data_IF_432882857109
#
_entry.id   IF_432882857109
#
_cell.length_a   1.000
_cell.length_b   1.000
_cell.length_c   1.000
_cell.angle_alpha   90.00
_cell.angle_beta   90.00
_cell.angle_gamma   90.00
#
_symmetry.space_group_name_H-M   'P 1'
#
loop_
_entity.id
_entity.type
_entity.pdbx_description
1 polymer ?
#
# COMPACT_ATOMS: atom_id res chain seq x y z
N UNK A 1 10.51 -4.24 2.18
CA UNK A 1 9.71 -3.26 1.42
C UNK A 1 8.96 -3.32 1.38
N UNK A 2 7.59 -2.30 1.93
CA UNK A 2 6.52 -2.40 1.97
C UNK A 2 5.88 -3.28 0.72
N UNK A 3 4.78 -4.45 1.19
CA UNK A 3 3.97 -4.99 0.43
C UNK A 3 2.57 -4.02 0.81
N UNK A 4 1.45 -4.62 -0.01
CA UNK A 4 0.02 -4.41 0.02
C UNK A 4 -0.21 -4.22 2.37
N UNK A 5 0.07 -4.66 3.03
CA UNK A 5 -0.46 -4.93 4.26
C UNK A 5 -0.10 -2.93 4.65
N UNK A 6 1.19 -2.75 4.53
CA UNK A 6 2.25 -1.82 4.67
C UNK A 6 1.49 -0.84 4.10
N UNK A 7 1.31 -0.39 3.08
CA UNK A 7 1.01 0.19 2.31
C UNK A 7 -0.69 0.92 2.42
N UNK A 8 -1.71 0.05 2.47
CA UNK A 8 -3.20 -0.13 3.17
C UNK A 8 -2.95 0.32 4.71
N UNK A 9 -2.21 -0.27 5.27
CA UNK A 9 -2.10 0.41 6.69
C UNK A 9 -2.29 1.86 7.01
N UNK A 10 -0.35 2.47 5.69
CA UNK A 10 -1.10 4.21 5.82
C UNK A 10 -2.01 5.22 4.53
N UNK A 11 -2.20 3.71 3.90
CA UNK A 11 -3.78 4.21 3.32
C UNK A 11 -4.48 4.58 4.36
N UNK A 12 -4.99 3.91 5.15
CA UNK A 12 -6.43 3.96 6.36
C UNK A 12 -6.10 4.89 7.04
N UNK A 13 -4.61 5.14 7.80
CA UNK A 13 -4.31 6.42 8.67
C UNK A 13 -4.41 7.52 7.94
N UNK A 14 -4.03 7.75 6.64
CA UNK A 14 -4.28 9.04 6.14
C UNK A 14 -5.58 9.44 5.74
N UNK A 15 -6.53 8.16 5.43
CA UNK A 15 -8.19 8.37 5.38
C UNK A 15 -8.70 9.05 6.39
N UNK A 16 -8.09 8.79 8.01
CA UNK A 16 -8.70 8.53 9.38
C UNK A 16 -7.83 10.27 9.72
N UNK A 17 -6.75 10.37 9.52
CA UNK A 17 -6.40 11.72 10.33
C UNK A 17 -6.20 12.83 9.11
N UNK A 18 -6.17 12.92 7.89
CA UNK A 18 -5.24 13.81 6.53
C UNK A 18 -6.57 14.30 5.85
N UNK A 19 -7.67 13.29 5.56
CA UNK A 19 -8.68 13.74 4.52
C UNK A 19 -9.47 15.55 4.88
N UNK A 20 -10.21 15.92 3.96
CA UNK A 20 -10.48 17.41 4.13
C UNK A 20 -9.58 17.94 4.28
N UNK A 21 -8.44 18.24 4.25
CA UNK A 21 -7.46 19.34 5.32
C UNK A 21 -7.06 19.89 3.70
N UNK A 22 -6.57 21.56 3.49
CA UNK A 22 -5.83 21.73 2.26
C UNK A 22 -4.54 22.14 2.79
N UNK A 23 -4.06 21.75 1.57
CA UNK A 23 -2.46 22.07 1.21
C UNK A 23 -2.29 23.41 1.30
N UNK A 24 -1.75 24.09 2.61
CA UNK A 24 -1.59 25.49 2.85
C UNK A 24 0.32 25.78 2.10
N UNK A 25 1.06 25.04 2.30
CA UNK A 25 2.22 24.63 1.73
C UNK A 25 2.84 23.29 1.24
N UNK A 26 3.72 23.68 0.35
CA UNK A 26 4.73 22.17 0.20
C UNK A 26 6.35 22.68 0.04
N UNK A 27 7.08 21.63 0.48
CA UNK A 27 8.77 21.66 0.50
C UNK A 27 9.33 20.80 -0.22
N UNK A 28 9.70 20.72 -0.78
CA UNK A 28 10.68 19.93 -1.41
C UNK A 28 12.29 19.76 -0.86
N UNK A 29 12.59 18.78 -0.12
CA UNK A 29 13.87 19.01 0.33
C UNK A 29 14.74 18.26 -0.33
N UNK A 30 14.42 17.16 -1.25
CA UNK A 30 15.35 16.24 -1.96
C UNK A 30 14.27 15.73 -3.55
N UNK A 31 15.10 16.39 -4.43
CA UNK A 31 14.43 16.65 -5.52
C UNK A 31 14.55 14.76 -6.81
N UNK A 32 14.62 14.23 -5.69
CA UNK A 32 15.41 12.85 -6.34
C UNK A 32 14.01 11.93 -5.99
N UNK A 33 13.73 12.07 -4.93
CA UNK A 33 12.10 12.03 -4.51
C UNK A 33 10.98 12.12 -5.15
N UNK A 34 11.13 13.16 -6.38
CA UNK A 34 10.26 13.41 -7.36
C UNK A 34 10.64 12.94 -8.53
N UNK A 35 11.54 11.79 -9.01
CA UNK A 35 12.16 11.72 -10.05
C UNK A 35 11.27 11.06 -11.35
N UNK A 36 9.82 10.57 -10.88
CA UNK A 36 9.02 10.46 -11.90
C UNK A 36 7.83 11.73 -12.31
N UNK A 37 8.11 12.85 -11.19
CA UNK A 37 7.11 13.78 -11.75
C UNK A 37 8.07 15.11 -12.54
N UNK A 38 8.15 14.80 -13.66
CA UNK A 38 9.05 15.51 -14.71
C UNK A 38 8.55 16.82 -15.10
N UNK A 39 7.61 17.84 -14.45
CA UNK A 39 7.98 18.75 -15.00
C UNK A 39 8.63 19.59 -13.24
N UNK A 40 9.15 18.55 -12.30
CA UNK A 40 10.03 18.95 -11.68
C UNK A 40 9.40 19.79 -9.80
N UNK A 41 10.34 20.08 -8.83
CA UNK A 41 9.59 20.58 -7.54
C UNK A 41 8.79 21.86 -7.51
N UNK A 42 9.38 22.86 -8.25
CA UNK A 42 8.51 23.75 -8.49
C UNK A 42 6.87 23.45 -9.14
N UNK A 43 6.75 23.23 -9.77
CA UNK A 43 5.51 22.45 -10.15
C UNK A 43 5.10 21.94 -9.37
N UNK A 44 5.44 20.51 -9.09
CA UNK A 44 4.83 19.76 -7.82
C UNK A 44 4.25 20.68 -6.36
N UNK A 45 4.99 21.53 -5.85
CA UNK A 45 4.89 22.75 -4.89
C UNK A 45 3.97 23.28 -5.27
N UNK A 46 3.85 24.03 -6.60
CA UNK A 46 2.70 25.27 -6.66
C UNK A 46 1.33 24.25 -7.34
N UNK A 47 1.23 23.09 -8.01
CA UNK A 47 0.21 22.46 -7.95
C UNK A 47 -0.28 21.74 -7.27
N UNK A 48 0.48 21.48 -5.99
CA UNK A 48 -0.66 21.53 -4.90
C UNK A 48 -0.97 22.07 -3.75
N UNK A 49 -0.78 23.10 -3.95
CA UNK A 49 -0.77 24.39 -2.62
C UNK A 49 -1.96 25.01 -3.62
N UNK A 50 -3.01 25.08 -2.29
CA UNK A 50 -4.13 25.71 -2.38
C UNK A 50 -5.63 24.37 -2.55
N UNK A 51 -4.81 23.42 -3.15
CA UNK A 51 -5.89 22.27 -2.88
C UNK A 51 -6.21 21.52 -2.07
N UNK A 52 -7.07 20.67 -1.45
CA UNK A 52 -7.21 20.04 0.09
C UNK A 52 -7.27 18.08 -0.82
N UNK A 53 -6.82 17.58 0.35
CA UNK A 53 -7.01 16.28 0.50
C UNK A 53 -8.20 15.43 0.37
N UNK A 54 -8.73 14.62 -0.63
CA UNK A 54 -10.35 14.16 -0.57
C UNK A 54 -10.42 12.80 -0.64
N UNK A 55 -9.46 11.64 -1.10
CA UNK A 55 -9.70 10.56 -0.81
C UNK A 55 -8.28 10.13 -1.20
N UNK A 56 -8.53 8.77 -0.12
CA UNK A 56 -7.13 8.28 -0.09
C UNK A 56 -7.64 6.59 -0.59
N UNK A 57 -6.95 6.46 -2.07
CA UNK A 57 -7.08 4.58 -2.35
C UNK A 57 -5.78 4.63 -2.73
N UNK A 58 -5.85 2.85 -2.87
CA UNK A 58 -4.61 2.21 -3.41
C UNK A 58 -4.94 0.72 -4.46
N UNK A 59 -3.90 0.63 -4.79
CA UNK A 59 -3.97 -0.60 -5.93
C UNK A 59 -2.59 -1.30 -5.66
N UNK A 60 -2.55 -2.70 -5.20
CA UNK A 60 -1.29 -2.93 -4.97
C UNK A 60 -0.37 -2.41 -3.72
N UNK A 61 0.61 -1.55 -4.51
CA UNK A 61 2.09 -0.73 -3.64
C UNK A 61 1.54 0.61 -3.79
N UNK A 62 1.10 0.83 -4.45
CA UNK A 62 0.45 2.10 -5.26
C UNK A 62 -0.60 2.93 -4.16
N UNK A 63 -0.07 3.83 -3.46
CA UNK A 63 -1.63 4.80 -3.10
C UNK A 63 -1.50 6.32 -3.54
N UNK A 64 -2.82 6.56 -3.54
CA UNK A 64 -2.80 7.82 -3.94
C UNK A 64 -3.77 8.58 -3.13
N UNK A 65 -3.70 9.78 -3.32
CA UNK A 65 -4.57 11.32 -2.72
C UNK A 65 -5.31 11.72 -3.82
N UNK A 66 -6.71 11.36 -3.98
CA UNK A 66 -7.51 12.65 -4.69
C UNK A 66 -7.06 13.89 -4.20
N UNK A 67 -8.02 15.04 -4.72
CA UNK A 67 -7.57 16.69 -4.91
C UNK A 67 -8.79 17.07 -5.02
N UNK A 68 -9.30 18.12 -4.03
CA UNK A 68 -10.29 18.91 -4.72
C UNK A 68 -9.63 20.29 -5.04
N UNK A 69 -10.12 21.00 -5.79
CA UNK A 69 -9.65 22.32 -6.34
C UNK A 69 -10.42 23.17 -5.42
N UNK A 70 -9.64 24.94 -5.45
CA UNK A 70 -10.11 25.41 -4.47
C UNK A 70 -11.70 26.26 -4.01
N UNK A 71 -12.67 25.51 -5.59
CA UNK A 71 -13.78 25.50 -5.44
C UNK A 71 -14.27 24.05 -5.17
N UNK A 72 -13.94 23.06 -4.84
CA UNK A 72 -14.36 21.94 -3.92
C UNK A 72 -14.72 20.65 -4.94
N UNK A 73 -14.66 21.12 -6.44
CA UNK A 73 -14.20 20.56 -7.68
C UNK A 73 -13.03 18.92 -7.01
N UNK A 74 -13.56 17.88 -8.03
CA UNK A 74 -12.43 16.79 -8.14
C UNK A 74 -11.44 17.80 -9.19
N UNK A 75 -10.45 17.59 -8.67
CA UNK A 75 -8.89 18.00 -9.45
C UNK A 75 -8.69 16.70 -10.83
N UNK A 76 -8.27 16.93 -11.58
CA UNK A 76 -7.82 16.10 -13.15
C UNK A 76 -6.71 15.13 -12.27
N UNK A 77 -5.89 15.66 -11.35
CA UNK A 77 -4.89 14.70 -11.23
C UNK A 77 -4.63 14.45 -9.71
N UNK A 78 -4.27 13.32 -9.53
CA UNK A 78 -4.13 12.99 -8.03
C UNK A 78 -2.44 12.72 -7.82
N UNK A 79 -2.24 12.72 -6.42
CA UNK A 79 -1.02 12.86 -5.19
C UNK A 79 -0.72 11.48 -5.33
N UNK A 80 0.11 10.51 -6.78
CA UNK A 80 0.35 9.38 -6.56
C UNK A 80 1.89 9.24 -5.01
N UNK A 81 1.98 7.99 -4.43
CA UNK A 81 2.95 7.78 -3.50
C UNK A 81 3.36 6.08 -3.70
N UNK A 82 4.78 5.82 -4.11
CA UNK A 82 5.49 5.14 -3.61
C UNK A 82 6.27 5.04 -2.61
N UNK A 83 6.07 4.09 -1.46
CA UNK A 83 7.20 4.11 -0.85
C UNK A 83 8.09 3.63 -0.89
N UNK A 84 8.28 3.03 -2.22
CA UNK A 84 9.81 1.66 -2.44
C UNK A 84 10.04 0.72 -1.15
N UNK A 85 11.52 1.21 -0.60
CA UNK A 85 11.62 0.54 0.33
C UNK A 85 12.16 0.65 1.81
N UNK A 86 12.28 1.94 1.68
CA UNK A 86 11.81 2.52 3.16
C UNK A 86 11.59 3.94 3.35
N UNK A 87 10.78 4.26 2.25
CA UNK A 87 9.70 5.38 2.52
C UNK A 87 8.67 5.11 3.52
N UNK A 88 8.07 6.04 4.26
CA UNK A 88 7.27 6.62 5.17
C UNK A 88 6.63 7.54 4.70
N UNK A 89 5.20 7.49 5.19
CA UNK A 89 4.11 8.74 5.25
C UNK A 89 4.07 8.97 6.76
N UNK A 90 4.65 9.86 7.54
CA UNK A 90 3.95 10.57 8.92
C UNK A 90 3.03 11.58 9.37
N UNK A 91 2.17 11.26 9.89
CA UNK A 91 1.04 12.74 10.22
C UNK A 91 1.55 13.26 11.30
N UNK A 92 1.63 14.59 11.53
CA UNK A 92 2.26 14.64 12.18
C UNK A 92 1.11 16.06 13.25
N UNK A 93 0.25 16.21 14.07
CA UNK A 93 -0.63 17.22 14.24
C UNK A 93 0.05 18.30 15.32
N UNK A 94 -0.36 19.58 14.95
CA UNK A 94 0.36 20.89 15.66
C UNK A 94 -0.27 20.76 17.17
N UNK A 95 0.47 20.72 18.05
CA UNK A 95 -0.21 20.67 19.50
C UNK A 95 -1.35 21.83 19.45
N UNK A 96 -2.18 21.35 20.02
CA UNK A 96 -3.75 22.56 20.54
C UNK A 96 -3.16 23.71 21.00
N UNK A 97 -3.74 25.10 20.29
CA UNK A 97 -3.24 26.51 21.05
C UNK A 97 -3.80 26.72 22.11
N UNK A 98 -5.15 26.41 22.63
CA UNK A 98 -5.78 26.81 23.60
C UNK A 98 -6.07 26.03 24.32
N UNK A 99 -5.70 26.40 26.35
CA UNK A 99 -6.38 26.47 27.43
C UNK A 99 -5.95 25.71 28.61
N UNK A 100 -5.17 24.50 27.76
CA UNK A 100 -4.15 23.83 29.16
C UNK A 100 -3.00 24.45 29.64
N UNK A 101 -3.08 25.88 30.47
CA UNK A 101 -2.02 26.59 30.66
C UNK A 101 -1.28 25.86 31.89
N UNK A 102 -1.51 24.35 32.44
CA UNK A 102 -1.10 24.04 33.77
C UNK A 102 -0.81 22.91 33.15
N UNK A 103 -0.12 22.25 32.39
CA UNK A 103 1.15 21.26 31.90
C UNK A 103 2.20 21.55 31.20
N UNK A 104 3.44 21.45 31.52
CA UNK A 104 5.13 21.64 31.06
C UNK A 104 5.24 20.85 29.82
N UNK A 105 4.14 19.84 29.20
CA UNK A 105 4.06 19.37 28.18
C UNK A 105 4.18 19.70 26.88
N UNK A 106 3.54 21.23 26.72
CA UNK A 106 3.33 22.06 25.86
C UNK A 106 4.19 22.24 24.41
N UNK A 107 5.36 22.97 25.32
CA UNK A 107 6.94 22.78 24.85
C UNK A 107 7.52 21.57 24.03
N UNK A 108 7.12 20.24 24.37
CA UNK A 108 7.61 19.34 23.93
C UNK A 108 7.03 18.77 22.39
N UNK A 109 5.45 19.10 23.09
CA UNK A 109 4.61 18.82 22.23
C UNK A 109 5.09 19.52 20.89
N UNK A 110 5.24 20.45 21.18
CA UNK A 110 5.74 21.51 19.96
C UNK A 110 6.81 21.17 19.16
N UNK A 111 7.67 20.93 20.37
CA UNK A 111 8.82 20.82 19.85
C UNK A 111 9.06 19.57 18.81
N UNK A 112 8.39 18.64 19.09
CA UNK A 112 8.33 17.27 18.42
C UNK A 112 7.45 17.37 16.92
N UNK A 113 6.55 18.65 17.06
CA UNK A 113 5.70 18.70 15.80
C UNK A 113 6.65 19.67 15.07
N UNK A 114 7.83 20.49 15.65
CA UNK A 114 8.63 21.51 15.18
C UNK A 114 10.00 20.55 14.30
N UNK A 115 10.16 19.07 14.94
CA UNK A 115 11.27 18.59 14.57
C UNK A 115 11.08 17.92 13.10
N UNK A 116 12.29 18.22 12.41
CA UNK A 116 12.38 17.67 11.31
C UNK A 116 13.04 16.36 10.70
N UNK A 117 12.59 14.83 10.82
CA UNK A 117 12.75 13.73 10.54
C UNK A 117 13.90 13.59 9.71
N UNK A 118 14.92 13.10 10.24
CA UNK A 118 16.07 12.46 9.49
C UNK A 118 15.64 12.04 7.85
N UNK A 119 16.07 12.00 6.95
CA UNK A 119 16.23 11.67 5.93
C UNK A 119 13.85 12.37 4.79
N UNK A 120 13.69 13.18 6.15
CA UNK A 120 13.16 14.19 5.51
C UNK A 120 12.76 14.39 3.58
N UNK A 121 11.80 14.12 2.98
CA UNK A 121 12.26 14.14 1.37
C UNK A 121 11.50 15.18 1.07
N UNK A 122 10.03 15.19 1.62
CA UNK A 122 8.43 16.15 1.11
C UNK A 122 8.10 16.62 2.47
N UNK A 123 7.61 17.32 2.49
CA UNK A 123 6.72 18.06 3.64
C UNK A 123 5.50 18.57 3.22
N UNK A 124 4.40 18.22 3.26
CA UNK A 124 3.46 19.40 3.66
C UNK A 124 2.91 20.05 4.41
N UNK A 125 2.27 21.03 4.20
CA UNK A 125 1.76 22.06 5.58
C UNK A 125 0.55 21.84 5.08
N UNK A 126 -0.46 21.08 6.08
CA UNK A 126 -2.16 21.29 5.96
C UNK A 126 -2.50 21.98 6.59
N UNK A 127 -3.69 22.48 6.86
CA UNK A 127 -4.70 23.74 7.02
C UNK A 127 -5.60 22.75 8.47
N UNK A 128 -6.36 23.55 9.03
CA UNK A 128 -7.31 22.65 9.56
C UNK A 128 -8.59 21.98 8.53
N UNK A 129 -8.82 20.67 8.57
CA UNK A 129 -9.80 20.26 7.89
C UNK A 129 -11.04 21.00 8.19
N UNK A 130 -12.13 21.08 7.13
CA UNK A 130 -13.25 21.77 6.82
C UNK A 130 -14.04 20.59 7.81
N UNK A 131 -15.10 21.39 8.44
CA UNK A 131 -16.17 20.75 9.33
C UNK A 131 -17.03 19.80 8.45
N UNK A 132 -17.18 18.99 8.46
CA UNK A 132 -18.27 18.10 8.26
C UNK A 132 -19.64 18.33 9.19
N UNK A 133 -20.54 18.48 7.56
CA UNK A 133 -21.84 19.10 8.53
C UNK A 133 -22.47 18.05 9.24
N UNK A 134 -22.43 17.17 9.60
CA UNK A 134 -23.00 16.19 10.48
C UNK A 134 -22.07 16.75 12.13
N UNK A 135 -20.87 17.25 11.83
CA UNK A 135 -20.01 16.63 13.25
C UNK A 135 -20.53 18.71 13.93
N UNK A 136 -21.56 18.59 14.41
CA UNK A 136 -21.88 19.75 15.15
C UNK A 136 -21.55 19.64 16.49
N UNK A 137 -20.54 19.26 17.08
CA UNK A 137 -19.86 19.69 18.16
C UNK A 137 -18.98 21.12 18.54
N UNK A 138 -19.42 21.80 19.22
CA UNK A 138 -18.73 23.00 19.55
C UNK A 138 -17.45 23.37 19.41
N UNK A 139 -16.89 23.98 18.53
CA UNK A 139 -15.28 24.61 18.98
C UNK A 139 -13.98 23.60 18.87
N UNK A 140 -13.68 22.66 18.05
CA UNK A 140 -12.28 22.48 17.97
C UNK A 140 -12.31 22.21 16.43
N UNK A 141 -11.62 23.90 16.01
CA UNK A 141 -10.73 23.68 14.86
C UNK A 141 -9.67 22.75 15.44
N UNK A 142 -9.80 21.90 13.97
CA UNK A 142 -8.66 20.70 13.97
C UNK A 142 -7.61 21.38 13.81
N UNK A 143 -6.42 21.57 14.74
CA UNK A 143 -5.20 21.92 14.49
C UNK A 143 -4.22 21.69 13.20
N UNK A 144 -3.60 22.60 12.89
CA UNK A 144 -2.81 22.35 11.40
C UNK A 144 -2.02 21.06 11.68
N UNK A 145 -1.74 20.70 10.39
CA UNK A 145 -1.32 19.36 10.38
C UNK A 145 -0.14 19.33 9.24
N UNK A 146 0.95 18.44 9.53
CA UNK A 146 2.29 18.17 8.29
C UNK A 146 2.23 16.52 8.03
N UNK A 147 2.36 16.67 6.83
CA UNK A 147 1.97 15.62 5.98
C UNK A 147 3.59 15.23 5.74
N UNK A 148 4.45 14.12 5.79
CA UNK A 148 6.18 14.21 6.10
C UNK A 148 6.32 13.03 5.39
N UNK A 149 7.41 12.88 3.94
CA UNK A 149 7.75 11.67 3.43
C UNK A 149 8.82 11.77 3.77
N UNK A 150 9.46 10.64 4.00
CA UNK A 150 10.50 10.25 4.87
C UNK A 150 11.20 8.98 3.83
N UNK A 151 12.62 9.12 3.05
CA UNK A 151 12.89 8.07 2.95
C UNK A 151 14.66 7.95 2.78
N UNK A 152 15.24 7.12 3.42
CA UNK A 152 16.51 7.01 4.02
C UNK A 152 17.90 6.52 2.69
N UNK A 153 16.33 5.77 1.60
CA UNK A 153 17.02 4.99 0.36
C UNK A 153 16.91 5.48 -0.76
N UNK A 154 15.99 6.35 -0.81
CA UNK A 154 15.27 7.42 -2.33
C UNK A 154 14.88 6.40 -3.13
N UNK A 155 14.18 4.92 -2.83
CA UNK A 155 13.28 4.25 -3.67
C UNK A 155 11.90 4.56 -3.85
N UNK A 156 11.37 5.60 -2.92
CA UNK A 156 9.98 5.57 -2.61
C UNK A 156 10.04 7.15 -3.92
N UNK A 157 9.18 7.46 -3.96
CA UNK A 157 9.09 8.97 -4.18
C UNK A 157 7.03 9.08 -4.37
N UNK A 158 7.04 10.88 -4.84
CA UNK A 158 5.50 11.37 -5.03
C UNK A 158 5.85 11.92 -6.54
N UNK A 159 4.80 11.78 -7.32
CA UNK A 159 4.79 12.33 -8.54
C UNK A 159 2.94 12.91 -8.45
N UNK A 160 2.19 14.10 -9.42
CA UNK A 160 1.02 13.68 -9.72
C UNK A 160 0.71 13.14 -11.13
N UNK A 161 -0.06 12.49 -11.35
CA UNK A 161 -0.52 11.39 -12.41
C UNK A 161 -2.46 11.70 -12.74
N UNK A 162 -2.71 12.08 -14.14
CA UNK A 162 -4.31 12.21 -14.35
C UNK A 162 -4.67 10.76 -13.75
N UNK A 163 -5.90 11.58 -13.64
CA UNK A 163 -6.75 10.39 -13.19
C UNK A 163 -7.32 10.09 -14.66
N UNK A 164 -7.43 8.88 -14.60
CA UNK A 164 -8.48 8.14 -15.50
C UNK A 164 -9.30 6.83 -15.10
N UNK A 165 -10.27 6.65 -15.98
CA UNK A 165 -11.16 5.81 -15.72
C UNK A 165 -10.78 4.29 -15.49
N UNK A 166 -11.42 3.70 -14.77
CA UNK A 166 -11.04 2.40 -14.72
C UNK A 166 -11.99 1.46 -13.89
N UNK A 167 -13.13 1.64 -14.93
CA UNK A 167 -14.73 0.71 -14.49
C UNK A 167 -14.49 -1.05 -14.56
N UNK A 168 -14.67 -1.88 -13.37
CA UNK A 168 -14.85 -2.91 -13.89
C UNK A 168 -15.73 -3.72 -14.54
N UNK A 169 -15.39 -4.32 -15.47
CA UNK A 169 -15.87 -4.94 -16.45
C UNK A 169 -17.36 -5.74 -15.88
N UNK A 170 -17.27 -5.96 -14.68
CA UNK A 170 -18.83 -6.44 -14.06
C UNK A 170 -19.64 -5.30 -13.80
N UNK A 171 -19.58 -3.90 -13.61
CA UNK A 171 -20.15 -2.71 -13.35
C UNK A 171 -20.21 -2.27 -14.31
N UNK A 172 -19.66 -2.50 -15.28
CA UNK A 172 -19.84 -1.51 -17.01
C UNK A 172 -21.13 -2.38 -17.55
N UNK A 173 -21.15 -3.49 -17.15
CA UNK A 173 -22.46 -4.27 -18.36
C UNK A 173 -23.72 -4.21 -17.25
N UNK A 174 -23.52 -3.80 -16.54
CA UNK A 174 -24.90 -2.96 -15.76
C UNK A 174 -25.44 -2.19 -17.24
N UNK A 175 -25.91 -2.17 -18.17
CA UNK A 175 -26.25 -0.87 -18.96
C UNK A 175 -27.81 -0.32 -17.84
N UNK A 176 -27.57 0.44 -18.18
CA UNK A 176 -28.88 1.71 -17.73
C UNK A 176 -30.13 0.80 -18.34
N UNK A 177 -31.68 0.49 -17.86
CA UNK A 177 -32.54 0.12 -18.28
C UNK A 177 -33.11 1.30 -19.43
N UNK A 178 -33.28 0.75 -20.45
CA UNK A 178 -34.14 2.29 -21.24
C UNK A 178 -35.35 2.84 -20.64
N UNK A 179 -34.38 4.37 -20.65
CA UNK A 179 -35.14 5.59 -20.10
C UNK A 179 -34.31 6.57 -19.22
N UNK A 180 -33.30 5.49 -18.49
CA UNK A 180 -32.27 6.49 -17.86
C UNK A 180 -31.36 7.40 -18.36
N UNK A 181 -31.18 8.55 -17.70
CA UNK A 181 -30.28 9.62 -17.99
C UNK A 181 -28.78 8.74 -18.65
N UNK A 182 -28.34 9.88 -19.78
CA UNK A 182 -27.09 9.43 -20.20
C UNK A 182 -25.90 9.10 -18.89
N UNK A 183 -24.85 8.26 -19.12
CA UNK A 183 -24.13 7.63 -17.71
C UNK A 183 -22.85 9.15 -16.94
N UNK A 184 -23.84 9.44 -16.38
CA UNK A 184 -23.69 10.37 -14.90
C UNK A 184 -21.50 9.96 -15.20
N UNK A 185 -21.12 10.73 -14.83
CA UNK A 185 -19.96 11.10 -14.16
C UNK A 185 -19.49 9.70 -13.29
N UNK A 186 -17.99 9.38 -14.02
CA UNK A 186 -17.31 7.97 -13.34
C UNK A 186 -17.26 8.33 -11.75
N UNK A 187 -18.13 7.87 -10.98
CA UNK A 187 -17.45 7.50 -9.55
C UNK A 187 -16.26 8.05 -9.15
N UNK A 188 -15.69 9.18 -8.27
CA UNK A 188 -14.35 8.87 -8.29
C UNK A 188 -13.33 7.50 -7.46
N UNK A 189 -14.00 6.56 -6.69
CA UNK A 189 -13.79 5.26 -6.91
C UNK A 189 -13.02 4.31 -7.99
N UNK A 190 -13.88 4.65 -9.07
CA UNK A 190 -12.95 3.87 -10.07
C UNK A 190 -12.49 5.10 -10.81
N UNK A 191 -11.86 5.85 -10.43
CA UNK A 191 -10.59 6.44 -10.84
C UNK A 191 -9.13 6.25 -10.50
N UNK A 192 -8.41 6.13 -11.22
CA UNK A 192 -7.22 5.93 -10.77
C UNK A 192 -6.59 6.45 -11.38
N UNK A 193 -5.04 6.80 -10.92
CA UNK A 193 -4.21 7.19 -11.67
C UNK A 193 -3.64 6.98 -13.25
N UNK A 194 -3.08 7.43 -14.17
CA UNK A 194 -3.09 6.95 -15.72
C UNK A 194 -1.80 6.06 -15.19
N UNK A 195 -0.32 6.61 -14.70
CA UNK A 195 0.74 5.94 -13.96
C UNK A 195 0.36 4.50 -13.45
N UNK A 196 -0.63 4.17 -12.47
CA UNK A 196 -1.19 3.05 -11.98
C UNK A 196 -1.83 1.73 -12.28
N UNK A 197 -2.60 2.37 -13.70
CA UNK A 197 -3.26 1.53 -14.69
C UNK A 197 -3.20 0.74 -14.89
N UNK A 198 -1.80 0.27 -15.63
CA UNK A 198 -1.23 -0.81 -15.57
C UNK A 198 -1.11 -2.40 -14.50
N UNK A 199 -0.87 -1.68 -13.49
CA UNK A 199 -1.37 -2.82 -11.87
C UNK A 199 -2.49 -2.78 -12.06
N UNK A 200 -2.38 -4.89 -12.02
CA UNK A 200 -3.42 -5.35 -11.69
C UNK A 200 -4.46 -5.19 -10.15
N UNK A 201 -5.04 -5.45 -10.17
CA UNK A 201 -6.11 -5.10 -8.64
C UNK A 201 -5.47 -6.45 -7.69
N UNK A 202 -5.42 -6.34 -6.75
CA UNK A 202 -4.89 -7.00 -5.63
C UNK A 202 -5.76 -7.93 -5.14
N UNK A 203 -5.79 -8.93 -4.15
CA UNK A 203 -6.57 -9.86 -3.93
C UNK A 203 -7.41 -9.61 -2.47
N UNK A 204 -7.60 -8.26 -2.03
CA UNK A 204 -8.27 -7.75 -1.60
C UNK A 204 -8.86 -6.81 -1.94
N UNK A 205 -9.17 -6.12 -2.81
CA UNK A 205 -9.96 -5.53 -3.89
C UNK A 205 -11.14 -6.42 -4.41
N UNK A 206 -12.38 -5.71 -4.05
CA UNK A 206 -13.98 -6.71 -4.27
C UNK A 206 -14.27 -7.13 -5.84
N UNK A 207 -13.22 -6.42 -6.96
CA UNK A 207 -13.53 -6.69 -8.57
C UNK A 207 -12.11 -7.87 -8.61
N UNK A 208 -11.56 -8.26 -7.34
CA UNK A 208 -10.68 -9.28 -7.84
C UNK A 208 -11.13 -10.43 -8.39
N UNK A 209 -10.52 -10.85 -9.87
CA UNK A 209 -10.48 -11.90 -10.74
C UNK A 209 -9.84 -13.04 -10.40
N UNK A 210 -10.16 -13.92 -9.63
CA UNK A 210 -9.29 -14.88 -9.68
C UNK A 210 -9.39 -15.74 -11.13
N UNK A 211 -9.92 -15.84 -11.90
CA UNK A 211 -10.25 -16.96 -12.65
C UNK A 211 -9.28 -16.01 -14.41
N UNK A 212 -9.13 -14.82 -14.10
CA UNK A 212 -8.33 -13.73 -14.79
C UNK A 212 -7.14 -14.15 -14.53
N UNK A 213 -6.68 -14.33 -13.53
CA UNK A 213 -5.00 -14.21 -12.65
C UNK A 213 -4.78 -15.94 -13.18
N UNK A 214 -5.78 -17.12 -13.07
CA UNK A 214 -5.66 -18.09 -13.61
C UNK A 214 -5.49 -18.28 -15.40
N UNK A 215 -5.97 -17.66 -16.01
CA UNK A 215 -5.50 -17.25 -17.61
C UNK A 215 -4.33 -16.76 -17.80
N UNK A 216 -3.69 -15.80 -16.94
CA UNK A 216 -2.15 -15.11 -17.17
C UNK A 216 -1.07 -16.30 -16.38
N UNK A 217 -2.03 -16.98 -15.46
CA UNK A 217 -0.67 -18.62 -15.12
C UNK A 217 -0.88 -19.38 -16.00
N UNK A 218 -1.68 -20.00 -16.81
CA UNK A 218 -1.60 -20.91 -17.94
C UNK A 218 -1.24 -20.36 -19.30
N UNK A 219 -0.50 -18.96 -19.43
CA UNK A 219 0.02 -18.54 -20.38
C UNK A 219 1.68 -18.82 -20.25
N UNK A 220 2.14 -18.45 -18.72
CA UNK A 220 3.59 -18.86 -18.82
C UNK A 220 4.21 -19.97 -18.23
N UNK A 221 5.07 -20.34 -18.47
CA UNK A 221 6.04 -21.46 -18.44
C UNK A 221 7.39 -20.96 -16.64
N UNK A 222 7.21 -19.69 -16.53
CA UNK A 222 8.40 -18.73 -15.50
C UNK A 222 7.22 -19.88 -14.01
N UNK A 223 8.43 -19.97 -13.34
CA UNK A 223 8.53 -20.25 -11.72
C UNK A 223 6.76 -19.60 -10.85
N UNK A 224 6.18 -20.02 -10.40
CA UNK A 224 5.30 -19.30 -9.61
C UNK A 224 5.43 -18.55 -8.63
N UNK A 225 6.91 -18.32 -8.07
CA UNK A 225 6.75 -17.19 -7.39
C UNK A 225 7.20 -16.11 -8.43
N UNK A 226 7.65 -16.19 -9.25
CA UNK A 226 7.89 -15.30 -10.44
C UNK A 226 6.89 -14.85 -10.46
N UNK A 227 5.96 -15.39 -11.26
CA UNK A 227 4.44 -14.62 -11.11
C UNK A 227 3.94 -14.54 -10.29
N UNK A 228 4.12 -14.34 -9.55
CA UNK A 228 3.10 -13.55 -7.71
C UNK A 228 3.90 -12.28 -7.75
N UNK A 229 5.21 -11.90 -7.69
CA UNK A 229 5.97 -10.95 -7.84
C UNK A 229 5.32 -10.15 -8.89
N UNK A 230 4.84 -10.37 -10.21
CA UNK A 230 4.66 -9.64 -10.96
C UNK A 230 3.28 -8.95 -10.79
N UNK A 231 3.32 -7.43 -10.76
CA UNK A 231 2.01 -6.70 -10.25
C UNK A 231 1.65 -6.39 -11.44
N UNK A 232 1.84 -6.91 -13.04
CA UNK A 232 0.64 -6.51 -14.10
C UNK A 232 -0.08 -8.20 -13.92
N UNK A 233 0.26 -8.76 -12.63
CA UNK A 233 -0.98 -10.25 -12.82
C UNK A 233 -1.26 -10.18 -11.58
N UNK A 234 -0.62 -10.08 -10.68
CA UNK A 234 -1.60 -9.91 -9.09
C UNK A 234 -0.63 -8.58 -8.30
N UNK A 235 -1.81 -7.93 -8.29
CA UNK A 235 -0.55 -6.95 -7.44
C UNK A 235 -0.32 -7.18 -5.71
N UNK A 236 0.27 -6.14 -4.91
CA UNK A 236 0.43 -5.78 -3.84
C UNK A 236 1.47 -7.12 -3.20
N UNK A 237 1.69 -8.38 -3.65
CA UNK A 237 2.18 -9.15 -3.22
C UNK A 237 3.90 -9.07 -3.33
N UNK A 238 4.47 -9.23 -2.40
CA UNK A 238 5.86 -9.01 -2.80
C UNK A 238 6.71 -9.93 -2.20
N UNK A 239 7.55 -10.44 -1.46
CA UNK A 239 9.08 -11.47 -1.07
C UNK A 239 8.30 -12.77 0.05
N UNK A 240 7.98 -11.15 0.75
CA UNK A 240 7.62 -12.37 2.23
C UNK A 240 6.08 -12.66 1.97
N UNK A 241 5.09 -12.13 1.43
CA UNK A 241 3.90 -12.54 1.69
C UNK A 241 3.43 -13.87 0.58
N UNK A 242 4.63 -13.72 -0.96
CA UNK A 242 4.91 -14.98 -1.55
C UNK A 242 5.01 -16.29 -1.15
N UNK A 243 6.40 -16.14 -0.32
CA UNK A 243 6.93 -17.07 0.28
C UNK A 243 5.70 -17.84 1.30
N UNK A 244 5.40 -17.07 2.18
CA UNK A 244 4.05 -17.74 3.34
C UNK A 244 3.06 -18.25 2.32
N UNK A 245 2.96 -17.24 1.31
CA UNK A 245 1.18 -18.13 0.47
C UNK A 245 1.98 -19.43 -0.04
N UNK A 246 2.93 -20.06 -0.99
CA UNK A 246 3.30 -21.12 -1.71
C UNK A 246 3.62 -21.96 0.02
N UNK A 247 4.08 -21.59 1.08
CA UNK A 247 4.43 -22.48 1.91
C UNK A 247 2.84 -22.99 2.57
N UNK A 248 1.94 -21.95 2.76
CA UNK A 248 0.46 -22.77 2.68
C UNK A 248 -0.19 -23.47 1.56
N UNK A 249 0.18 -23.06 0.49
CA UNK A 249 0.10 -23.44 -0.69
C UNK A 249 0.29 -25.03 -0.99
N UNK A 250 1.42 -25.10 -0.09
CA UNK A 250 2.49 -26.47 -0.45
C UNK A 250 3.10 -26.44 -1.82
N UNK A 251 3.56 -25.56 -2.69
CA UNK A 251 3.99 -25.35 -3.70
C UNK A 251 5.35 -24.93 -3.76
N UNK A 252 6.18 -25.42 -4.53
CA UNK A 252 7.64 -25.11 -4.59
C UNK A 252 7.50 -23.84 -5.25
N UNK A 253 8.64 -22.81 -5.14
CA UNK A 253 8.26 -21.74 -6.11
C UNK A 253 8.77 -21.54 -7.36
N UNK A 254 9.80 -22.28 -7.60
CA UNK A 254 9.94 -22.16 -8.80
C UNK A 254 8.92 -23.85 -10.24
N UNK A 255 7.79 -23.96 -9.51
CA UNK A 255 6.84 -24.70 -9.99
C UNK A 255 6.46 -23.88 -11.13
N UNK A 256 6.36 -24.43 -12.61
CA UNK A 256 5.71 -23.20 -13.93
C UNK A 256 4.20 -23.33 -13.48
N UNK A 257 4.00 -21.76 -13.27
CA UNK A 257 2.65 -21.54 -12.98
C UNK A 257 1.59 -22.44 -13.91
N UNK A 258 2.25 -22.39 -15.53
CA UNK A 258 1.33 -23.29 -16.53
C UNK A 258 0.96 -24.84 -16.03
N UNK A 259 1.43 -25.10 -14.80
CA UNK A 259 1.53 -26.72 -14.26
C UNK A 259 0.79 -26.71 -13.31
N UNK A 260 0.20 -25.71 -12.78
CA UNK A 260 -0.75 -25.52 -11.36
C UNK A 260 -2.40 -25.87 -11.80
N UNK A 261 -3.07 -27.34 -11.41
CA UNK A 261 -4.00 -27.50 -11.25
C UNK A 261 -4.91 -26.05 -11.11
N UNK A 262 -6.35 -26.69 -11.31
CA UNK A 262 -7.18 -25.60 -10.97
C UNK A 262 -7.64 -25.09 -9.06
N UNK A 263 -7.26 -26.58 -8.90
CA UNK A 263 -7.41 -26.86 -7.27
C UNK A 263 -6.03 -25.91 -6.45
N UNK A 264 -4.91 -26.42 -7.34
CA UNK A 264 -3.97 -25.50 -6.81
C UNK A 264 -3.74 -24.09 -6.83
N UNK A 265 -4.58 -23.86 -8.13
CA UNK A 265 -4.47 -22.23 -8.03
C UNK A 265 -5.34 -21.88 -7.60
N UNK A 266 -6.66 -22.28 -7.33
CA UNK A 266 -7.66 -21.98 -6.35
C UNK A 266 -6.95 -21.35 -4.92
N UNK A 267 -6.13 -22.95 -4.36
CA UNK A 267 -5.45 -22.90 -3.03
C UNK A 267 -4.49 -22.24 -2.70
N UNK A 268 -4.00 -21.53 -3.49
CA UNK A 268 -2.92 -20.62 -3.79
C UNK A 268 -3.48 -19.30 -3.50
N UNK A 269 -4.23 -18.64 -4.24
CA UNK A 269 -4.69 -17.58 -4.37
C UNK A 269 -6.07 -17.17 -3.03
N UNK A 270 -6.21 -18.68 -2.41
CA UNK A 270 -6.75 -17.92 -1.34
C UNK A 270 -5.75 -18.01 0.05
N UNK A 271 -4.76 -18.58 -0.62
CA UNK A 271 -3.63 -18.49 0.58
C UNK A 271 -2.88 -16.94 0.54
N UNK A 272 -2.97 -16.32 -0.86
CA UNK A 272 -2.84 -14.96 -0.82
C UNK A 272 -3.10 -14.39 -0.25
N UNK A 273 -4.73 -14.02 -0.18
CA UNK A 273 -5.67 -13.48 0.44
C UNK A 273 -5.92 -13.79 1.83
N UNK A 274 -5.33 -14.61 1.87
CA UNK A 274 -5.91 -14.74 3.71
C UNK A 274 -4.01 -14.26 4.47
N UNK A 275 -3.20 -14.51 3.94
CA UNK A 275 -2.22 -14.09 4.49
C UNK A 275 -2.19 -12.42 4.47
N UNK A 276 -2.66 -12.16 3.97
CA UNK A 276 -2.22 -10.63 3.52
C UNK A 276 -3.37 -9.96 4.30
N UNK A 277 -4.73 -10.50 4.67
CA UNK A 277 -5.85 -10.44 5.79
C UNK A 277 -4.86 -10.02 7.27
N UNK A 278 -4.26 -11.15 7.44
CA UNK A 278 -3.86 -11.74 8.72
C UNK A 278 -2.69 -10.50 8.91
N UNK A 279 -2.01 -10.31 8.13
CA UNK A 279 -1.13 -9.40 8.54
C UNK A 279 -1.62 -7.82 8.17
N UNK A 280 -3.05 -7.15 7.58
CA UNK A 280 -3.87 -6.11 7.61
C UNK A 280 -4.03 -6.25 9.33
N UNK A 281 -4.56 -7.19 9.85
CA UNK A 281 -5.18 -7.53 11.04
C UNK A 281 -4.05 -7.32 12.17
N UNK A 282 -2.73 -7.25 12.08
CA UNK A 282 -1.71 -7.38 12.41
C UNK A 282 -0.97 -5.90 12.20
N UNK A 283 -0.94 -5.05 11.87
CA UNK A 283 -1.12 -4.09 11.34
C UNK A 283 0.42 -3.80 10.47
N UNK A 284 0.41 -5.22 9.82
CA UNK A 284 1.53 -5.18 8.85
C UNK A 284 2.96 -5.85 9.61
N UNK A 285 3.92 -5.79 8.65
CA UNK A 285 5.62 -6.48 9.66
C UNK A 285 6.08 -5.32 9.49
N UNK A 286 7.14 -5.77 10.51
CA UNK A 286 8.31 -4.92 10.96
C UNK A 286 9.30 -5.27 11.30
N UNK A 287 9.68 -6.10 9.89
CA UNK A 287 11.32 -6.46 10.40
C UNK A 287 12.15 -5.24 10.13
N UNK A 288 12.08 -4.76 9.82
CA UNK A 288 12.63 -3.35 9.76
C UNK A 288 11.78 -1.90 10.92
N UNK A 289 12.48 -1.10 11.60
CA UNK A 289 12.05 0.30 12.26
C UNK A 289 11.50 1.30 11.45
N UNK A 290 11.60 0.38 9.83
CA UNK A 290 11.32 1.46 8.88
C UNK A 290 9.91 1.47 8.41
N UNK A 291 8.90 0.15 9.00
CA UNK A 291 8.09 0.37 8.37
C UNK A 291 6.91 0.57 9.57
N UNK A 292 6.22 1.53 9.40
CA UNK A 292 5.10 2.43 10.49
C UNK A 292 4.03 2.45 9.93
N UNK A 293 3.06 2.69 10.71
CA UNK A 293 1.79 3.79 10.52
C UNK A 293 2.25 5.09 10.25
N UNK A 294 1.19 5.42 9.91
CA UNK A 294 1.32 7.31 10.05
C UNK A 294 1.21 8.21 11.10
N UNK A 295 1.52 7.29 12.49
CA UNK A 295 1.51 7.86 13.60
C UNK A 295 2.62 7.61 13.97
N UNK A 296 3.16 6.69 12.94
CA UNK A 296 5.47 6.18 13.93
C UNK A 296 5.20 4.75 14.13
N UNK A 297 3.87 3.80 14.56
CA UNK A 297 3.61 2.74 15.32
C UNK A 297 4.19 1.68 14.54
N UNK A 298 4.97 0.30 14.73
CA UNK A 298 5.41 -0.78 14.27
C UNK A 298 4.19 -1.53 14.49
N UNK A 299 3.92 -2.56 12.75
CA UNK A 299 3.49 -3.69 12.88
C UNK A 299 3.89 -4.76 13.65
N UNK A 300 3.28 -6.20 13.73
CA UNK A 300 3.43 -7.26 15.07
C UNK A 300 3.53 -8.36 13.69
N UNK A 301 3.17 -7.96 13.03
CA UNK A 301 2.79 -9.54 11.71
C UNK A 301 4.05 -10.23 11.93
N UNK A 302 5.45 -10.23 11.87
CA UNK A 302 6.78 -10.90 11.73
C UNK A 302 6.54 -12.13 12.90
N UNK A 303 5.96 -12.08 13.95
CA UNK A 303 5.66 -13.04 15.11
C UNK A 303 4.71 -14.10 14.51
N UNK A 304 4.54 -14.07 13.23
CA UNK A 304 3.33 -15.02 13.01
C UNK A 304 4.05 -15.34 11.52
N UNK A 305 4.76 -16.00 11.08
CA UNK A 305 5.45 -16.04 9.67
C UNK A 305 6.13 -17.48 9.53
N UNK A 306 5.56 -17.77 8.77
CA UNK A 306 5.67 -19.73 8.87
C UNK A 306 7.07 -20.08 7.84
N UNK A 307 7.67 -19.38 6.93
CA UNK A 307 8.32 -19.38 5.52
C UNK A 307 9.81 -18.45 6.10
N UNK A 308 9.11 -17.23 6.18
CA UNK A 308 10.24 -16.22 4.99
C UNK A 308 10.88 -15.74 6.65
N UNK A 309 11.91 -15.57 6.46
CA UNK A 309 12.97 -15.48 7.75
C UNK A 309 13.63 -16.70 8.73
N UNK A 310 12.79 -18.03 8.26
CA UNK A 310 13.05 -18.92 9.25
C UNK A 310 13.95 -19.98 8.64
N UNK A 311 15.14 -19.86 8.14
CA UNK A 311 16.12 -20.44 7.28
C UNK A 311 16.75 -21.32 8.78
N UNK A 312 17.06 -22.29 8.56
CA UNK A 312 17.14 -23.56 9.76
C UNK A 312 16.72 -23.80 10.76
N UNK A 313 15.19 -23.22 11.32
CA UNK A 313 14.51 -23.31 12.32
C UNK A 313 13.04 -24.48 11.93
N UNK A 314 12.60 -25.31 12.22
CA UNK A 314 11.52 -26.19 11.90
C UNK A 314 10.36 -25.97 11.80
N UNK A 315 9.88 -26.54 10.47
CA UNK A 315 8.87 -26.00 9.66
C UNK A 315 7.96 -26.67 10.69
N UNK A 316 6.76 -25.89 11.12
CA UNK A 316 5.44 -25.30 11.94
C UNK A 316 4.92 -27.02 11.80
N UNK A 317 4.49 -26.84 10.25
CA UNK A 317 3.08 -28.17 10.07
C UNK A 317 4.18 -29.70 10.19
N UNK A 318 5.63 -29.85 9.31
CA UNK A 318 6.21 -31.00 9.83
C UNK A 318 6.34 -31.32 11.72
N UNK A 319 6.78 -30.51 11.99
CA UNK A 319 6.40 -30.43 13.63
C UNK A 319 5.54 -31.00 14.36
N UNK A 320 4.63 -30.64 13.86
CA UNK A 320 3.26 -30.82 14.26
C UNK A 320 2.98 -32.27 13.85
N UNK A 321 3.34 -32.85 12.58
CA UNK A 321 3.12 -34.21 12.06
C UNK A 321 4.35 -34.94 13.09
N UNK A 322 4.94 -34.62 13.80
CA UNK A 322 5.92 -35.49 14.51
C UNK A 322 7.23 -35.56 13.51
N UNK A 323 7.66 -34.84 12.64
CA UNK A 323 8.86 -34.70 11.47
C UNK A 323 10.03 -33.57 11.69
N UNK A 324 11.32 -33.64 12.00
CA UNK A 324 12.34 -33.02 11.94
C UNK A 324 12.94 -32.34 10.67
N UNK A 325 11.86 -31.62 10.30
CA UNK A 325 12.35 -31.05 9.10
C UNK A 325 12.66 -29.36 9.08
N UNK A 326 13.90 -28.98 8.34
CA UNK A 326 14.02 -27.55 8.94
C UNK A 326 13.70 -26.46 7.45
N UNK A 327 13.45 -25.20 7.71
CA UNK A 327 13.22 -24.41 6.53
C UNK A 327 14.69 -24.36 5.88
N UNK A 328 14.44 -24.01 4.77
CA UNK A 328 15.77 -23.73 3.71
C UNK A 328 15.75 -22.39 3.18
N UNK A 329 16.90 -21.57 2.72
CA UNK A 329 16.78 -20.25 2.30
C UNK A 329 17.55 -20.63 1.10
N UNK A 330 17.13 -20.29 -0.42
CA UNK A 330 17.35 -20.75 -1.28
C UNK A 330 17.78 -19.45 -1.96
N UNK A 331 18.61 -18.91 -3.43
CA UNK A 331 18.69 -18.33 -3.85
C UNK A 331 17.46 -18.08 -5.31
N UNK A 332 16.62 -17.15 -5.52
CA UNK A 332 15.68 -16.54 -6.35
C UNK A 332 15.96 -15.07 -7.00
N UNK A 333 16.56 -15.76 -8.16
CA UNK A 333 16.67 -13.79 -8.84
C UNK A 333 18.02 -13.30 -7.89
N UNK A 334 17.64 -12.37 -8.06
CA UNK A 334 18.17 -11.08 -6.85
C UNK A 334 17.66 -11.08 -5.52
N UNK A 335 17.06 -12.19 -5.16
CA UNK A 335 16.38 -12.08 -3.63
C UNK A 335 16.84 -13.83 -3.47
N UNK A 336 15.88 -14.35 -2.16
CA UNK A 336 15.86 -14.93 -1.73
C UNK A 336 14.45 -15.64 -1.89
N UNK A 337 14.00 -17.12 -1.37
CA UNK A 337 13.09 -17.91 -1.28
C UNK A 337 13.30 -18.93 0.09
N UNK A 338 11.99 -18.89 0.90
CA UNK A 338 12.08 -19.58 2.41
C UNK A 338 10.90 -20.84 1.36
N UNK A 339 11.72 -22.21 1.94
CA UNK A 339 10.56 -23.27 1.90
C UNK A 339 10.68 -24.33 2.58
N UNK A 340 9.99 -24.88 3.21
CA UNK A 340 10.05 -26.33 3.52
C UNK A 340 10.22 -27.44 2.33
N UNK A 341 11.51 -28.20 2.41
CA UNK A 341 12.00 -29.46 1.37
C UNK A 341 10.49 -30.27 1.43
N UNK A 342 10.64 -30.81 2.67
CA UNK A 342 9.25 -32.00 2.51
C UNK A 342 7.77 -31.33 2.57
N UNK A 343 7.33 -30.36 2.39
CA UNK A 343 6.10 -30.12 2.33
C UNK A 343 5.75 -29.05 0.99
N UNK A 344 7.12 -28.41 0.09
CA UNK A 344 7.25 -27.12 -0.96
C UNK A 344 7.91 -28.33 -2.20
N UNK A 345 7.76 -29.88 -2.32
CA UNK A 345 9.07 -30.44 -2.94
C UNK A 345 9.23 -29.99 -4.60
N UNK A 346 10.33 -30.13 -4.78
CA UNK A 346 10.70 -29.42 -5.77
C UNK A 346 10.23 -30.10 -6.88
N UNK A 347 9.94 -28.99 -8.32
CA UNK A 347 9.43 -29.88 -9.11
C UNK A 347 10.29 -31.12 -9.98
N UNK A 348 10.02 -31.90 -10.24
CA UNK A 348 10.93 -33.10 -11.71
C UNK A 348 11.30 -32.51 -12.89
N UNK A 349 12.73 -32.29 -12.77
CA UNK A 349 13.16 -31.79 -13.83
C UNK A 349 12.71 -33.04 -14.99
N UNK A 350 12.17 -32.39 -16.14
CA UNK A 350 11.50 -33.28 -17.18
C UNK A 350 13.36 -32.90 -18.26
#
# INVERSE_FOLDING_TARGET
MPELPEVETVRAGLADHSLGRPVQAVRVLDARSLRRHLPGPAHFEAALTGRALRGAYRRGKYLWLTLSEPDGALADEALVVHLGMSGQLLVRDEPGSELDNDSGNDSEARAAFDEQPRHLRVALELGPAEARPEETSEGEGRARQRLLFVDQRIFGGMFLSPLVPDVPAAVATNKAAPGEKAPGEVPEHFLVPEAVKHIARDPLDEFFDPAAVRRKFLRTSSGIKKVLLDQSVISGVGNIYADEALWRARLHYAKPARALSAAQTRDLLEAVTQVLRESLAAGGTSFDALYVNVLGESGYFERSLNAYGRAGEPCHRCAEAGRTTLMVREPFQNRSSYRCPHCQRAPRSR
#
